data_IF_280381738695
#
_entry.id   IF_280381738695
#
_cell.length_a   1.000
_cell.length_b   1.000
_cell.length_c   1.000
_cell.angle_alpha   90.00
_cell.angle_beta   90.00
_cell.angle_gamma   90.00
#
_symmetry.space_group_name_H-M   'P 1'
#
loop_
_entity.id
_entity.type
_entity.pdbx_description
1 polymer ?
#
# COMPACT_ATOMS: atom_id res chain seq x y z
N UNK A 1 -18.79 -6.74 11.56
CA UNK A 1 -19.94 -7.20 10.43
C UNK A 1 -19.75 -5.89 8.74
N UNK A 2 -18.34 -6.21 7.72
CA UNK A 2 -18.10 -5.50 6.74
C UNK A 2 -18.76 -5.98 5.56
N UNK A 3 -19.74 -4.85 5.31
CA UNK A 3 -20.87 -5.12 4.41
C UNK A 3 -19.50 -4.28 3.12
N UNK A 4 -18.61 -5.63 2.32
CA UNK A 4 -18.30 -5.14 1.02
C UNK A 4 -19.25 -4.61 -0.07
N UNK A 5 -18.59 -3.00 0.08
CA UNK A 5 -19.48 -2.37 -0.90
C UNK A 5 -19.28 -2.94 -2.43
N UNK A 6 -20.29 -3.34 -3.11
CA UNK A 6 -20.89 -3.68 -4.36
C UNK A 6 -19.56 -3.18 -5.26
N UNK A 7 -19.22 -4.73 -5.73
CA UNK A 7 -18.04 -4.39 -6.73
C UNK A 7 -18.24 -3.29 -7.71
N UNK A 8 -17.82 -2.38 -8.48
CA UNK A 8 -18.27 -1.22 -9.52
C UNK A 8 -17.48 -1.87 -10.81
N UNK A 9 -17.90 -1.93 -12.01
CA UNK A 9 -16.98 -2.07 -13.10
C UNK A 9 -16.48 -0.51 -13.43
N UNK A 10 -15.23 0.03 -13.44
CA UNK A 10 -15.03 1.13 -14.08
C UNK A 10 -13.80 1.15 -14.66
N UNK A 11 -13.69 2.55 -15.35
CA UNK A 11 -12.64 2.63 -16.11
C UNK A 11 -11.53 3.54 -16.09
N UNK A 12 -10.17 3.29 -16.52
CA UNK A 12 -9.31 4.33 -15.83
C UNK A 12 -7.82 4.42 -17.05
N UNK A 13 -7.40 5.69 -17.39
CA UNK A 13 -6.18 5.41 -17.75
C UNK A 13 -4.95 5.10 -16.88
N UNK A 14 -4.05 4.41 -17.59
CA UNK A 14 -2.49 4.25 -16.88
C UNK A 14 -2.06 3.64 -18.38
N UNK A 15 -0.51 4.88 -18.39
CA UNK A 15 0.31 4.85 -19.28
C UNK A 15 -0.12 4.87 -21.03
N UNK A 16 -1.37 5.98 -20.24
CA UNK A 16 -2.25 6.63 -21.94
C UNK A 16 -3.01 5.66 -22.37
N UNK A 17 -3.15 3.95 -21.23
CA UNK A 17 -4.37 3.29 -22.29
C UNK A 17 -5.40 2.76 -21.79
N UNK A 18 -6.65 3.26 -22.36
CA UNK A 18 -8.10 2.77 -21.00
C UNK A 18 -7.94 1.53 -20.86
N UNK A 19 -8.24 0.94 -19.53
CA UNK A 19 -8.23 -0.20 -18.79
C UNK A 19 -9.27 -0.12 -18.41
N UNK A 20 -10.10 -1.61 -18.18
CA UNK A 20 -11.39 -1.75 -17.07
C UNK A 20 -10.51 -2.97 -16.18
N UNK A 21 -11.70 -2.36 -14.72
CA UNK A 21 -11.32 -3.36 -13.88
C UNK A 21 -12.70 -3.21 -12.72
N UNK A 22 -12.79 -4.10 -12.08
CA UNK A 22 -13.61 -4.35 -11.41
C UNK A 22 -13.30 -3.50 -9.77
N UNK A 23 -13.70 -2.46 -9.32
CA UNK A 23 -13.75 -1.47 -7.94
C UNK A 23 -14.33 -2.28 -7.28
N UNK A 24 -13.57 -2.44 -5.88
CA UNK A 24 -14.19 -2.52 -4.42
C UNK A 24 -13.97 -1.07 -3.66
N UNK A 25 -14.28 -0.82 -2.70
CA UNK A 25 -14.01 0.03 -1.83
C UNK A 25 -13.35 -0.51 -0.61
N UNK A 26 -11.90 0.09 -0.08
CA UNK A 26 -11.12 -0.56 1.08
C UNK A 26 -11.94 -0.01 2.20
N UNK A 27 -12.42 0.79 2.55
CA UNK A 27 -13.45 1.21 3.68
C UNK A 27 -14.26 2.26 3.35
N UNK A 28 -15.30 2.65 4.66
CA UNK A 28 -15.66 4.34 3.95
C UNK A 28 -14.85 5.21 4.28
N UNK A 29 -13.96 5.01 4.87
CA UNK A 29 -13.31 6.60 5.30
C UNK A 29 -12.23 6.52 4.05
N UNK A 30 -11.32 5.97 3.27
CA UNK A 30 -10.63 5.73 2.46
C UNK A 30 -10.96 5.70 0.94
N UNK A 31 -12.35 6.94 0.82
CA UNK A 31 -13.08 6.59 -0.40
C UNK A 31 -12.17 7.39 -1.58
N UNK A 32 -11.03 7.93 -1.11
CA UNK A 32 -9.92 7.86 -2.89
C UNK A 32 -9.10 7.00 -2.89
N UNK A 33 -9.23 5.72 -2.41
CA UNK A 33 -8.67 4.36 -2.11
C UNK A 33 -9.24 3.54 -3.01
N UNK A 34 -9.30 2.80 -3.96
CA UNK A 34 -9.96 1.99 -5.04
C UNK A 34 -9.20 0.29 -5.19
N UNK A 35 -9.46 -0.42 -4.33
CA UNK A 35 -8.78 -1.77 -4.34
C UNK A 35 -9.41 -2.44 -6.05
N UNK A 36 -8.76 -2.58 -7.49
CA UNK A 36 -9.17 -2.83 -8.60
C UNK A 36 -8.59 -4.52 -8.75
N UNK A 37 -9.43 -4.96 -9.28
CA UNK A 37 -9.00 -5.71 -10.45
C UNK A 37 -9.09 -6.05 -11.83
N UNK A 38 -8.19 -6.05 -12.36
CA UNK A 38 -8.26 -6.07 -13.79
C UNK A 38 -8.76 -6.92 -14.84
N UNK A 39 -10.12 -6.05 -15.05
CA UNK A 39 -11.15 -6.96 -16.34
C UNK A 39 -10.00 -7.52 -17.33
N UNK A 40 -9.39 -8.58 -17.43
CA UNK A 40 -8.77 -9.22 -18.97
C UNK A 40 -9.72 -10.32 -19.22
N UNK A 41 -9.23 -10.59 -20.75
CA UNK A 41 -9.88 -12.34 -20.92
C UNK A 41 -8.77 -13.19 -20.87
N UNK A 42 -9.07 -14.32 -20.31
CA UNK A 42 -8.13 -15.26 -19.96
C UNK A 42 -6.76 -15.56 -20.71
N UNK A 43 -6.65 -15.45 -22.32
CA UNK A 43 -5.55 -15.19 -23.20
C UNK A 43 -4.59 -14.41 -22.50
N UNK A 44 -5.03 -13.06 -22.16
CA UNK A 44 -4.20 -12.12 -21.31
C UNK A 44 -3.73 -12.37 -20.44
N UNK A 45 -4.93 -13.13 -19.58
CA UNK A 45 -4.20 -13.88 -18.02
C UNK A 45 -3.37 -14.45 -18.04
N UNK A 46 -3.00 -16.19 -18.84
CA UNK A 46 -2.28 -16.41 -19.68
C UNK A 46 -0.96 -16.17 -19.62
N UNK A 47 -1.43 -15.15 -20.84
CA UNK A 47 0.08 -14.04 -20.82
C UNK A 47 0.92 -13.41 -19.83
N UNK A 48 -0.07 -12.33 -18.90
CA UNK A 48 0.51 -11.32 -18.06
C UNK A 48 0.95 -12.64 -16.72
N UNK A 49 0.22 -14.21 -16.60
CA UNK A 49 1.03 -15.01 -15.71
C UNK A 49 2.37 -15.25 -16.22
N UNK A 50 2.28 -15.46 -17.60
CA UNK A 50 3.43 -16.01 -17.93
C UNK A 50 4.81 -14.75 -17.71
N UNK A 51 4.60 -13.56 -18.16
CA UNK A 51 5.53 -12.62 -18.38
C UNK A 51 5.54 -12.46 -16.90
N UNK A 52 4.69 -12.67 -15.68
CA UNK A 52 5.08 -12.24 -13.95
C UNK A 52 6.41 -13.17 -13.65
N UNK A 53 6.67 -14.60 -14.37
CA UNK A 53 7.62 -15.50 -14.17
C UNK A 53 9.20 -14.79 -14.55
N UNK A 54 8.79 -14.21 -15.56
CA UNK A 54 10.32 -13.63 -16.04
C UNK A 54 10.98 -12.32 -14.88
N UNK A 55 12.29 -12.34 -15.20
CA UNK A 55 13.36 -12.26 -14.02
C UNK A 55 13.14 -9.98 -14.82
N UNK A 56 13.03 -9.21 -13.66
CA UNK A 56 12.45 -7.98 -14.11
C UNK A 56 13.27 -7.02 -15.19
N UNK A 57 14.54 -7.45 -15.36
CA UNK A 57 15.42 -7.02 -16.61
C UNK A 57 14.97 -7.39 -17.98
N UNK A 58 14.26 -8.41 -17.64
CA UNK A 58 13.75 -8.51 -19.39
C UNK A 58 12.41 -7.67 -19.27
N UNK A 59 11.52 -7.86 -18.17
CA UNK A 59 9.80 -7.24 -18.42
C UNK A 59 10.70 -5.52 -18.71
N UNK A 60 11.44 -4.94 -18.08
CA UNK A 60 11.31 -3.56 -18.08
C UNK A 60 11.30 -3.07 -19.79
N UNK A 61 12.14 -3.71 -20.70
CA UNK A 61 11.96 -3.16 -22.07
C UNK A 61 10.80 -3.74 -22.92
N UNK A 62 10.04 -4.95 -22.42
CA UNK A 62 8.92 -5.35 -22.73
C UNK A 62 7.49 -4.29 -22.26
N UNK A 63 7.84 -3.64 -21.28
CA UNK A 63 6.84 -2.95 -20.42
C UNK A 63 6.20 -1.30 -21.10
N UNK A 64 7.42 -1.00 -22.17
CA UNK A 64 7.36 0.11 -22.95
C UNK A 64 6.69 -0.21 -24.43
N UNK A 65 6.25 -1.38 -24.86
CA UNK A 65 5.96 -1.97 -26.18
C UNK A 65 4.85 -2.43 -25.88
N UNK A 66 4.79 -3.46 -24.78
CA UNK A 66 3.26 -3.77 -24.08
C UNK A 66 2.04 -3.09 -23.65
N UNK A 67 0.88 -3.21 -24.16
CA UNK A 67 0.15 -2.21 -23.51
C UNK A 67 0.10 -3.13 -22.15
N UNK A 68 -0.43 -2.23 -21.03
CA UNK A 68 -0.45 -2.29 -19.69
C UNK A 68 -1.36 -3.53 -19.13
N UNK A 69 -2.29 -4.15 -19.54
CA UNK A 69 -2.86 -5.21 -20.00
C UNK A 69 -1.76 -6.74 -19.49
N UNK A 70 -0.58 -6.19 -20.21
CA UNK A 70 -0.53 -7.71 -20.34
C UNK A 70 0.83 -7.97 -19.40
N UNK A 71 2.07 -6.97 -18.32
CA UNK A 71 2.62 -6.44 -17.47
C UNK A 71 1.87 -6.14 -16.21
N UNK A 72 0.56 -5.81 -16.07
CA UNK A 72 0.21 -5.15 -14.53
C UNK A 72 -0.02 -6.44 -13.90
N UNK A 73 0.21 -6.57 -12.78
CA UNK A 73 -0.58 -7.69 -11.93
C UNK A 73 -1.95 -7.33 -11.85
N UNK A 74 -2.85 -8.24 -11.49
CA UNK A 74 -4.06 -8.44 -11.88
C UNK A 74 -5.40 -7.52 -10.51
N UNK A 75 -4.68 -8.11 -9.34
CA UNK A 75 -5.02 -6.82 -8.71
C UNK A 75 -4.01 -6.05 -8.05
N UNK A 76 -4.62 -4.84 -7.84
CA UNK A 76 -4.08 -3.41 -7.60
C UNK A 76 -4.54 -2.38 -6.71
N UNK A 77 -4.05 -1.33 -6.35
CA UNK A 77 -4.69 -0.16 -6.00
C UNK A 77 -4.88 1.03 -6.86
N UNK A 78 -5.50 1.70 -6.65
CA UNK A 78 -5.87 3.16 -7.51
C UNK A 78 -6.33 4.15 -6.57
N UNK A 79 -5.03 4.98 -5.83
CA UNK A 79 -5.18 5.86 -5.61
C UNK A 79 -5.41 7.14 -6.08
N UNK A 80 -6.55 7.80 -5.66
CA UNK A 80 -6.99 8.98 -6.68
C UNK A 80 -6.41 10.32 -5.83
N UNK A 81 -6.48 11.14 -6.75
CA UNK A 81 -6.22 12.97 -5.44
C UNK A 81 -6.90 13.11 -5.03
N UNK A 82 -6.95 13.94 -3.42
CA UNK A 82 -8.46 14.53 -2.88
C UNK A 82 -8.51 15.50 -3.42
N UNK A 83 -9.66 16.21 -3.14
CA UNK A 83 -9.87 17.96 -3.27
C UNK A 83 -9.07 18.39 -2.98
N UNK A 84 -7.86 19.38 -3.55
CA UNK A 84 -7.28 20.92 -2.78
C UNK A 84 -5.95 19.56 -2.10
N UNK A 85 -5.88 18.64 -2.69
CA UNK A 85 -4.50 17.77 -1.83
C UNK A 85 -3.61 17.79 -2.65
N UNK A 86 -3.36 18.74 -3.05
CA UNK A 86 -1.98 18.78 -4.75
C UNK A 86 -0.79 18.39 -4.17
N UNK A 87 -0.16 19.39 -3.06
CA UNK A 87 0.67 18.74 -2.54
C UNK A 87 0.94 17.58 -2.36
N UNK A 88 0.41 17.15 -1.05
CA UNK A 88 0.28 16.04 -0.43
C UNK A 88 0.41 14.50 -1.39
N UNK A 89 -0.26 14.72 -2.75
CA UNK A 89 -0.46 13.78 -3.64
C UNK A 89 0.98 13.73 -4.75
N UNK A 90 1.65 15.20 -5.01
CA UNK A 90 2.96 15.34 -5.12
C UNK A 90 4.09 14.84 -4.84
N UNK A 91 3.71 15.21 -3.00
CA UNK A 91 5.52 14.58 -2.26
C UNK A 91 5.12 12.83 -2.15
N UNK A 92 3.40 12.64 -1.98
CA UNK A 92 3.56 11.20 -1.79
C UNK A 92 4.31 10.19 -3.35
N UNK A 93 4.18 10.86 -4.39
CA UNK A 93 4.85 10.25 -5.59
C UNK A 93 6.41 10.29 -5.54
N UNK A 94 6.92 11.76 -5.26
CA UNK A 94 8.31 11.35 -5.04
C UNK A 94 8.95 10.83 -4.41
N UNK A 95 8.07 10.82 -3.13
CA UNK A 95 8.70 9.59 -1.81
C UNK A 95 8.47 8.51 -2.39
N UNK A 96 7.56 8.15 -2.86
CA UNK A 96 7.75 6.44 -4.03
C UNK A 96 8.62 6.41 -5.08
N UNK A 97 8.81 7.19 -5.57
CA UNK A 97 10.64 7.25 -6.56
C UNK A 97 11.51 7.30 -5.27
N UNK A 98 11.82 8.15 -4.02
CA UNK A 98 12.64 7.98 -3.41
C UNK A 98 13.65 7.02 -3.05
N UNK A 99 12.25 5.97 -2.31
CA UNK A 99 12.08 5.31 -1.44
C UNK A 99 11.72 3.77 -2.39
N UNK A 100 12.22 3.82 -4.03
CA UNK A 100 12.29 2.66 -4.71
C UNK A 100 12.74 1.17 -4.22
N UNK A 101 13.88 1.70 -3.41
CA UNK A 101 14.64 0.15 -3.06
C UNK A 101 13.65 -0.34 -2.14
N UNK A 102 13.09 0.49 -1.53
CA UNK A 102 11.89 -0.19 -0.26
C UNK A 102 10.81 -0.82 -0.48
N UNK A 103 10.82 -0.71 -1.84
CA UNK A 103 9.26 -0.95 -2.54
C UNK A 103 9.22 -2.24 -2.75
N UNK A 104 8.07 -3.10 -2.37
CA UNK A 104 7.63 -4.57 -2.17
C UNK A 104 8.27 -5.17 -0.66
N UNK A 105 9.05 -4.65 0.04
CA UNK A 105 9.66 -5.48 1.01
C UNK A 105 8.83 -4.75 2.06
N UNK A 106 8.84 -3.27 2.24
CA UNK A 106 8.23 -2.86 3.42
C UNK A 106 6.90 -1.83 2.80
N UNK A 107 6.50 -1.63 1.37
CA UNK A 107 5.37 -0.75 1.42
C UNK A 107 4.85 -1.01 0.00
N UNK A 108 4.08 -0.96 -0.69
CA UNK A 108 3.85 -0.99 -2.10
C UNK A 108 4.23 -0.78 -3.19
N UNK A 109 4.98 -1.38 -4.46
CA UNK A 109 5.17 -0.82 -5.40
C UNK A 109 4.50 -0.05 -6.00
N UNK A 110 5.24 1.18 -6.43
CA UNK A 110 4.47 2.28 -7.32
C UNK A 110 4.82 1.69 -8.78
N UNK A 111 3.69 1.53 -9.30
CA UNK A 111 3.49 0.84 -10.44
C UNK A 111 3.53 2.01 -12.09
N UNK A 112 3.22 3.02 -11.54
CA UNK A 112 2.90 4.53 -12.92
C UNK A 112 1.94 5.26 -12.45
N UNK A 113 1.68 6.36 -12.99
CA UNK A 113 0.68 7.30 -13.47
C UNK A 113 -0.42 7.12 -13.83
N UNK A 114 -1.93 7.53 -13.39
CA UNK A 114 -3.11 7.25 -14.12
C UNK A 114 -4.37 8.11 -13.77
N UNK A 115 -4.92 7.60 -14.50
CA UNK A 115 -5.88 9.18 -14.75
C UNK A 115 -7.33 8.30 -14.31
N UNK A 116 -8.13 9.10 -13.31
CA UNK A 116 -9.33 8.08 -13.23
C UNK A 116 -10.89 9.80 -13.21
N UNK A 117 -11.66 9.47 -13.89
CA UNK A 117 -12.53 10.50 -14.03
C UNK A 117 -12.09 11.43 -13.98
N UNK A 118 -11.11 12.06 -15.16
CA UNK A 118 -10.67 13.23 -15.21
C UNK A 118 -9.29 13.74 -13.94
N UNK A 119 -8.84 12.93 -12.76
CA UNK A 119 -8.34 13.23 -11.62
C UNK A 119 -7.28 12.41 -11.83
N UNK A 120 -6.28 13.21 -11.91
CA UNK A 120 -4.86 12.88 -11.50
C UNK A 120 -4.49 11.54 -10.12
N UNK A 121 -4.34 10.22 -10.56
CA UNK A 121 -4.23 9.08 -9.93
C UNK A 121 -3.07 8.28 -10.15
N UNK A 122 -2.79 7.44 -9.03
CA UNK A 122 -1.33 6.18 -9.11
C UNK A 122 -1.89 5.28 -8.75
N UNK A 123 -1.32 4.16 -9.63
CA UNK A 123 -1.41 2.83 -9.22
C UNK A 123 -0.51 1.93 -8.82
N UNK A 124 -0.87 1.67 -7.79
CA UNK A 124 0.43 0.66 -6.48
C UNK A 124 -0.02 -0.61 -6.99
N UNK A 125 1.06 -1.64 -6.34
CA UNK A 125 0.45 -3.10 -6.12
C UNK A 125 0.27 -3.21 -5.39
N UNK A 126 -1.11 -4.08 -4.82
CA UNK A 126 -2.00 -4.46 -3.84
C UNK A 126 -0.91 -5.72 -3.09
N UNK A 127 -1.25 -4.91 -1.41
CA UNK A 127 -0.69 -6.03 -0.70
C UNK A 127 -1.91 -6.46 0.06
N UNK A 128 -1.61 -7.97 -0.01
CA UNK A 128 -2.06 -9.28 0.59
C UNK A 128 -2.12 -9.21 2.19
N UNK A 129 -2.72 -8.38 2.69
CA UNK A 129 -2.23 -8.06 3.84
C UNK A 129 -3.56 -7.49 4.92
N UNK A 130 -3.58 -7.93 6.32
CA UNK A 130 -4.78 -7.36 6.82
C UNK A 130 -4.22 -6.29 7.89
N UNK A 131 -5.13 -4.97 7.82
CA UNK A 131 -4.66 -3.50 8.88
C UNK A 131 -4.85 -4.20 10.08
N UNK A 132 -3.14 -3.46 10.73
CA UNK A 132 -2.90 -3.73 11.90
C UNK A 132 -4.04 -3.94 13.33
N UNK A 133 -4.88 -3.03 13.23
CA UNK A 133 -6.01 -2.80 13.68
C UNK A 133 -6.85 -3.79 13.97
N UNK A 134 -6.74 -4.69 12.72
CA UNK A 134 -7.85 -5.92 12.32
C UNK A 134 -7.45 -7.03 12.25
N UNK A 135 -6.84 -7.29 12.96
CA UNK A 135 -5.91 -8.71 12.88
C UNK A 135 -6.69 -9.46 13.63
N UNK A 136 -6.57 -10.91 13.43
CA UNK A 136 -7.26 -12.12 13.64
C UNK A 136 -6.52 -13.13 14.83
N UNK A 137 -6.94 -14.17 14.90
CA UNK A 137 -6.14 -15.37 15.70
C UNK A 137 -4.84 -15.72 15.49
N UNK A 138 -4.57 -15.26 14.43
CA UNK A 138 -3.11 -15.57 13.50
C UNK A 138 -2.44 -13.64 13.64
N UNK A 139 -3.14 -13.11 14.60
CA UNK A 139 -2.08 -11.74 14.75
C UNK A 139 -0.53 -12.07 15.25
N UNK A 140 0.36 -11.08 14.72
CA UNK A 140 1.70 -10.91 14.83
C UNK A 140 1.94 -10.75 16.28
N UNK A 141 2.52 -11.44 17.15
CA UNK A 141 2.89 -11.14 18.81
C UNK A 141 3.05 -9.44 18.58
N UNK A 142 2.62 -9.17 19.79
CA UNK A 142 3.06 -7.83 19.98
C UNK A 142 4.68 -7.24 19.92
N UNK A 143 5.61 -8.07 20.66
CA UNK A 143 6.79 -7.92 20.31
C UNK A 143 7.44 -8.16 18.92
N UNK A 144 6.69 -8.74 18.16
CA UNK A 144 7.47 -8.89 17.01
C UNK A 144 6.87 -7.99 16.02
N UNK A 145 6.19 -7.21 15.89
CA UNK A 145 5.04 -6.23 15.69
C UNK A 145 6.30 -5.30 15.73
N UNK A 146 6.33 -5.44 16.98
CA UNK A 146 7.50 -3.89 17.46
C UNK A 146 8.59 -3.99 17.13
N UNK A 147 9.44 -4.64 17.21
CA UNK A 147 10.78 -5.21 16.24
C UNK A 147 10.54 -4.83 15.11
N UNK A 148 9.82 -5.72 13.96
CA UNK A 148 9.56 -5.17 12.65
C UNK A 148 9.23 -3.74 12.55
N UNK A 149 8.55 -2.71 13.52
CA UNK A 149 7.82 -1.59 12.95
C UNK A 149 9.19 -0.87 13.35
N UNK A 150 9.72 -1.09 14.16
CA UNK A 150 11.36 0.05 14.64
C UNK A 150 12.29 -0.66 12.91
N UNK A 151 12.16 -1.64 13.03
CA UNK A 151 13.47 -1.75 11.68
C UNK A 151 12.56 -1.09 10.55
N UNK A 152 11.64 -0.91 10.20
CA UNK A 152 10.92 -0.11 8.97
C UNK A 152 10.94 1.11 8.99
N UNK A 153 10.79 1.92 10.66
CA UNK A 153 11.31 3.23 10.52
C UNK A 153 12.65 3.70 10.20
N UNK A 154 13.41 2.78 10.60
CA UNK A 154 14.75 3.30 10.43
C UNK A 154 14.69 2.75 9.27
N UNK A 155 14.47 2.28 8.65
CA UNK A 155 14.71 1.91 6.83
C UNK A 155 14.24 3.65 6.10
N UNK A 156 13.62 4.05 6.50
CA UNK A 156 12.79 5.64 5.89
C UNK A 156 14.44 6.34 5.82
N UNK A 157 14.84 6.52 7.09
CA UNK A 157 15.81 7.63 7.79
C UNK A 157 16.98 7.05 6.82
N UNK A 158 17.30 6.00 6.71
CA UNK A 158 18.82 5.85 5.75
C UNK A 158 18.59 6.56 4.38
N UNK A 159 17.15 7.23 4.30
CA UNK A 159 17.00 7.85 3.00
C UNK A 159 17.14 9.24 3.30
N UNK A 160 17.12 9.83 4.60
CA UNK A 160 17.50 11.08 4.86
C UNK A 160 15.28 11.62 5.41
N UNK A 161 14.64 10.54 5.41
CA UNK A 161 13.48 10.71 5.80
C UNK A 161 12.65 9.86 7.25
N UNK A 162 11.41 10.94 7.22
CA UNK A 162 11.02 10.24 8.43
C UNK A 162 8.98 9.87 7.50
N UNK A 163 8.88 9.13 8.48
CA UNK A 163 6.89 8.31 8.15
C UNK A 163 6.35 9.38 9.15
N UNK A 164 5.86 10.60 9.21
CA UNK A 164 5.31 11.52 9.84
C UNK A 164 3.60 11.31 10.00
N UNK A 165 3.33 9.88 9.66
CA UNK A 165 1.64 9.82 10.03
C UNK A 165 1.71 8.13 11.05
N UNK A 166 1.55 7.89 12.26
CA UNK A 166 1.83 7.34 13.50
C UNK A 166 0.58 6.47 13.58
N UNK A 167 -0.64 6.50 12.75
CA UNK A 167 -1.43 5.72 12.33
C UNK A 167 -1.90 4.29 12.03
N UNK A 168 -2.33 3.27 13.23
CA UNK A 168 -2.31 2.54 13.11
C UNK A 168 -2.86 1.54 11.84
N UNK A 169 -3.65 2.09 11.34
CA UNK A 169 -4.24 1.88 9.84
C UNK A 169 -3.71 2.13 8.65
N UNK A 170 -2.26 2.59 8.49
CA UNK A 170 -1.19 2.99 7.83
C UNK A 170 -0.52 1.78 7.78
N UNK A 171 -0.50 0.85 8.53
CA UNK A 171 0.18 -0.69 9.26
C UNK A 171 -0.72 -1.82 9.09
N UNK A 172 0.17 -2.40 7.60
CA UNK A 172 -0.32 -3.83 7.28
C UNK A 172 0.27 -4.83 7.72
N UNK A 173 -0.05 -6.03 8.26
CA UNK A 173 0.13 -7.14 8.10
C UNK A 173 0.17 -7.90 7.59
N UNK A 174 1.23 -8.57 6.21
CA UNK A 174 1.38 -9.13 5.08
C UNK A 174 2.29 -10.26 5.37
N UNK A 175 1.46 -11.42 5.47
CA UNK A 175 2.39 -13.18 6.03
C UNK A 175 3.16 -13.10 6.90
N UNK A 176 2.96 -12.05 8.48
CA UNK A 176 4.16 -11.85 9.26
C UNK A 176 4.66 -10.80 9.42
N UNK A 177 4.51 -10.15 8.00
CA UNK A 177 5.48 -8.88 8.10
C UNK A 177 4.76 -7.92 8.07
N UNK A 178 5.38 -6.84 8.69
CA UNK A 178 4.39 -5.58 8.99
C UNK A 178 5.12 -4.42 7.45
N UNK A 179 4.28 -3.96 6.83
CA UNK A 179 4.24 -2.91 5.86
C UNK A 179 3.24 -2.08 5.75
N UNK A 180 4.32 -0.53 5.41
CA UNK A 180 3.18 0.70 5.49
C UNK A 180 2.59 1.65 4.56
N UNK A 181 1.80 1.70 4.61
CA UNK A 181 0.73 2.45 3.27
C UNK A 181 0.88 3.57 3.50
N UNK A 182 0.69 4.75 2.56
CA UNK A 182 0.27 6.18 2.57
C UNK A 182 1.61 6.90 2.56
N UNK A 183 1.71 7.50 1.47
CA UNK A 183 3.27 7.86 1.43
C UNK A 183 3.28 9.54 1.50
N UNK A 184 1.95 10.21 1.65
CA UNK A 184 1.80 11.44 1.66
C UNK A 184 2.25 12.31 3.13
N UNK A 185 2.72 11.68 3.59
CA UNK A 185 2.92 12.41 5.72
C UNK A 185 4.59 12.29 5.60
N UNK A 186 5.31 11.69 4.63
CA UNK A 186 6.90 10.90 4.26
C UNK A 186 7.97 12.72 4.10
N UNK A 187 8.61 13.14 5.09
CA UNK A 187 9.36 14.56 5.07
C UNK A 187 10.13 13.97 5.33
N UNK A 188 11.25 15.11 4.76
CA UNK A 188 12.57 14.77 5.13
C UNK A 188 13.06 15.77 6.58
N UNK A 189 13.77 15.52 7.75
CA UNK A 189 14.10 15.92 8.77
C UNK A 189 16.01 15.55 9.39
N UNK A 190 16.29 16.29 9.79
CA UNK A 190 17.39 16.22 10.66
C UNK A 190 18.09 14.71 11.14
N UNK A 191 19.17 14.30 11.35
CA UNK A 191 19.40 13.05 11.95
C UNK A 191 18.59 12.70 13.68
N UNK A 192 19.36 14.09 14.32
CA UNK A 192 18.98 14.06 15.42
C UNK A 192 17.41 13.68 15.76
N UNK A 193 15.91 14.80 14.72
CA UNK A 193 14.83 14.36 15.02
C UNK A 193 14.38 13.14 14.11
N UNK A 194 14.97 12.21 13.73
CA UNK A 194 15.00 11.37 12.47
C UNK A 194 14.27 10.03 14.02
N UNK A 195 16.15 10.11 14.65
CA UNK A 195 16.42 9.17 15.95
C UNK A 195 14.83 9.45 16.91
N UNK A 196 14.60 10.87 17.18
CA UNK A 196 13.26 10.94 17.79
C UNK A 196 12.33 10.62 17.09
N UNK A 197 12.14 10.56 16.30
CA UNK A 197 10.87 10.45 15.73
C UNK A 197 10.21 8.89 15.61
N UNK A 198 11.34 8.11 15.02
CA UNK A 198 11.47 6.73 15.18
C UNK A 198 10.62 5.76 16.88
N UNK A 199 11.64 6.80 17.58
CA UNK A 199 10.87 6.39 18.79
C UNK A 199 9.64 6.86 19.52
N UNK A 200 9.34 8.27 19.05
CA UNK A 200 7.87 8.94 19.71
C UNK A 200 7.07 7.64 18.79
N UNK A 201 7.04 7.76 17.42
CA UNK A 201 6.52 6.81 16.37
C UNK A 201 6.04 5.29 17.02
N UNK A 202 6.97 4.54 17.73
CA UNK A 202 6.94 3.41 18.44
C UNK A 202 5.99 3.26 19.65
N UNK A 203 6.38 4.72 20.09
CA UNK A 203 5.69 5.17 21.84
C UNK A 203 4.13 5.00 21.39
N UNK A 204 3.71 6.06 19.93
CA UNK A 204 2.53 6.69 19.47
C UNK A 204 1.69 4.58 19.24
N UNK A 205 2.36 4.15 18.75
CA UNK A 205 1.87 3.02 17.33
C UNK A 205 1.59 2.05 18.66
N UNK A 206 2.72 1.31 19.19
CA UNK A 206 2.50 0.18 20.47
C UNK A 206 1.39 0.07 21.07
N UNK A 207 0.88 0.78 21.91
CA UNK A 207 -0.18 0.93 22.88
C UNK A 207 -1.69 0.54 22.12
N UNK A 208 -1.95 1.04 21.01
CA UNK A 208 -2.76 1.00 19.64
C UNK A 208 -2.76 -0.60 19.30
N UNK A 209 -1.56 -0.61 18.85
CA UNK A 209 -1.28 -2.10 18.47
C UNK A 209 -1.55 -3.76 19.98
N UNK A 210 -1.17 -3.00 21.36
CA UNK A 210 -1.45 -4.09 22.22
C UNK A 210 -3.01 -3.83 22.72
N UNK A 211 -3.60 -2.79 23.00
CA UNK A 211 -5.05 -3.11 22.46
C UNK A 211 -6.22 -3.56 21.67
N UNK A 212 -5.58 -3.90 20.71
CA UNK A 212 -5.96 -4.47 19.54
C UNK A 212 -6.07 -6.25 19.73
N UNK A 213 -4.79 -6.41 20.17
CA UNK A 213 -4.42 -8.13 20.77
C UNK A 213 -4.92 -8.02 21.94
N UNK A 214 -5.31 -7.78 23.19
CA UNK A 214 -6.46 -7.51 23.99
C UNK A 214 -7.98 -7.76 23.48
N UNK A 215 -8.56 -6.77 22.84
CA UNK A 215 -9.30 -7.24 22.30
C UNK A 215 -9.97 -8.56 21.99
N UNK A 216 -9.05 -9.27 21.05
CA UNK A 216 -9.30 -10.44 20.23
C UNK A 216 -9.18 -11.36 21.48
N UNK A 217 -8.29 -11.51 22.25
CA UNK A 217 -8.12 -12.40 23.56
C UNK A 217 -9.47 -12.51 24.72
N UNK A 218 -10.06 -11.44 24.23
CA UNK A 218 -11.24 -11.26 25.27
C UNK A 218 -12.50 -11.77 24.10
N UNK A 219 -12.37 -11.63 23.05
CA UNK A 219 -13.60 -12.29 22.04
C UNK A 219 -13.71 -13.75 22.23
N UNK A 220 -12.15 -14.74 22.24
CA UNK A 220 -12.11 -15.58 22.16
C UNK A 220 -12.36 -16.73 23.56
N UNK A 221 -12.75 -15.86 24.85
CA UNK A 221 -13.03 -16.07 25.92
C UNK A 221 -14.65 -16.15 26.62
N UNK A 222 -15.31 -15.81 25.47
CA UNK A 222 -16.91 -15.91 25.74
C UNK A 222 -17.24 -16.57 24.95
N UNK A 223 -16.47 -17.77 24.11
CA UNK A 223 -17.34 -18.83 23.51
C UNK A 223 -16.72 -20.37 24.11
#
# INVERSE_FOLDING_TARGET
>A
MNEATAARVIQFTFAGSPLRAQAERVDRVHTNVLFITLIRSKFIQYVATGLSLLPGFLLQPLQRLLPPQFYLPGRLVLKTRKPDWGDEFANEKVMYQRLEPLQGRIMPRFLGDAEFNGIPSIVLSRLEGSPSYKQGPTALPADDFERQLKVLLQEFTKFGVIYDDPKLDNFLVVKGKVMVVDLESVCEEDKQDQELAVESHRLHIMPQYRRCLESLSNHDSEH
#
